data_IF_458656171075
#
_entry.id   IF_458656171075
#
_cell.length_a   1.000
_cell.length_b   1.000
_cell.length_c   1.000
_cell.angle_alpha   90.00
_cell.angle_beta   90.00
_cell.angle_gamma   90.00
#
_symmetry.space_group_name_H-M   'P 1'
#
loop_
_entity.id
_entity.type
_entity.pdbx_description
1 polymer ?
#
# COMPACT_ATOMS: atom_id res chain seq x y z
N UNK A 1 -7.47 -7.01 -19.16
CA UNK A 1 -8.50 -6.23 -20.38
C UNK A 1 -9.10 -7.09 -22.09
N UNK A 2 -7.97 -8.23 -22.24
CA UNK A 2 -8.02 -9.13 -22.80
C UNK A 2 -9.39 -10.15 -22.39
N UNK A 3 -10.24 -10.30 -23.59
CA UNK A 3 -11.71 -11.09 -23.52
C UNK A 3 -12.80 -10.31 -22.40
N UNK A 4 -13.08 -9.34 -22.44
CA UNK A 4 -13.72 -8.26 -21.46
C UNK A 4 -14.72 -8.16 -22.57
N UNK A 5 -16.46 -8.31 -22.60
CA UNK A 5 -17.20 -8.04 -23.24
C UNK A 5 -17.36 -6.46 -22.74
N UNK A 6 -16.80 -5.71 -21.92
CA UNK A 6 -17.08 -4.50 -21.90
C UNK A 6 -16.36 -3.55 -22.58
N UNK A 7 -16.92 -2.47 -23.42
CA UNK A 7 -16.11 -1.44 -23.82
C UNK A 7 -15.01 -1.14 -23.74
N UNK A 8 -13.66 -1.36 -24.64
CA UNK A 8 -12.64 -0.41 -24.70
C UNK A 8 -12.59 1.05 -24.07
N UNK A 9 -13.46 1.89 -24.30
CA UNK A 9 -13.55 3.45 -24.01
C UNK A 9 -13.93 3.16 -22.32
N UNK A 10 -14.67 2.70 -22.05
CA UNK A 10 -15.01 2.01 -20.58
C UNK A 10 -14.21 1.90 -19.89
N UNK A 11 -13.22 0.86 -19.93
CA UNK A 11 -11.67 0.74 -19.55
C UNK A 11 -10.80 1.71 -19.28
N UNK A 12 -10.43 2.56 -20.29
CA UNK A 12 -10.14 3.83 -20.31
C UNK A 12 -10.54 4.92 -19.58
N UNK A 13 -11.33 5.04 -19.59
CA UNK A 13 -12.63 6.15 -18.26
C UNK A 13 -12.29 5.60 -17.06
N UNK A 14 -12.42 4.29 -16.56
CA UNK A 14 -12.11 3.31 -15.43
C UNK A 14 -10.76 3.55 -14.83
N UNK A 15 -9.55 3.82 -15.90
CA UNK A 15 -8.62 3.31 -15.33
C UNK A 15 -8.06 5.22 -15.34
N UNK A 16 -8.49 6.00 -15.69
CA UNK A 16 -8.63 7.66 -15.58
C UNK A 16 -9.23 7.78 -14.17
N UNK A 17 -10.49 7.45 -13.70
CA UNK A 17 -11.39 7.17 -12.41
C UNK A 17 -10.39 7.04 -11.47
N UNK A 18 -10.24 5.72 -11.47
CA UNK A 18 -9.37 5.30 -10.58
C UNK A 18 -8.03 5.89 -10.30
N UNK A 19 -7.56 6.48 -10.91
CA UNK A 19 -5.82 6.88 -10.79
C UNK A 19 -5.57 8.35 -10.72
N UNK A 20 -6.55 9.03 -11.06
CA UNK A 20 -6.76 10.69 -10.78
C UNK A 20 -7.78 11.44 -9.65
N UNK A 21 -8.39 10.39 -9.05
CA UNK A 21 -9.30 10.75 -7.95
C UNK A 21 -8.60 10.56 -6.56
N UNK A 22 -7.85 11.32 -5.79
CA UNK A 22 -7.67 11.68 -4.92
C UNK A 22 -7.95 10.49 -3.37
N UNK A 23 -9.17 10.68 -3.61
CA UNK A 23 -9.95 10.19 -2.31
C UNK A 23 -10.00 8.20 -2.91
N UNK A 24 -9.71 8.04 -4.12
CA UNK A 24 -10.00 6.93 -4.80
C UNK A 24 -11.82 6.74 -4.72
N UNK A 25 -12.52 5.78 -5.05
CA UNK A 25 -13.88 5.41 -5.43
C UNK A 25 -14.17 3.62 -4.72
N UNK A 26 -15.05 3.78 -3.96
CA UNK A 26 -16.17 2.15 -3.78
C UNK A 26 -16.26 1.42 -4.93
N UNK A 27 -16.59 0.76 -5.31
CA UNK A 27 -16.78 -0.13 -6.73
C UNK A 27 -18.08 0.41 -7.22
N UNK A 28 -19.18 0.68 -5.79
CA UNK A 28 -20.92 1.30 -6.40
C UNK A 28 -20.80 2.62 -7.01
N UNK A 29 -19.66 3.65 -6.46
CA UNK A 29 -19.66 4.72 -7.00
C UNK A 29 -19.22 4.66 -8.33
N UNK A 30 -18.08 3.77 -8.05
CA UNK A 30 -17.39 3.07 -10.11
C UNK A 30 -18.48 2.89 -10.83
N UNK A 31 -19.31 1.82 -10.11
CA UNK A 31 -20.83 1.51 -10.95
C UNK A 31 -21.60 2.27 -11.76
N UNK A 32 -22.01 3.11 -10.96
CA UNK A 32 -22.63 4.96 -11.18
C UNK A 32 -22.03 5.12 -12.01
N UNK A 33 -20.72 5.82 -11.72
CA UNK A 33 -20.05 6.78 -12.89
C UNK A 33 -19.45 6.02 -14.54
N UNK A 34 -19.54 5.07 -14.66
CA UNK A 34 -19.64 4.43 -15.62
C UNK A 34 -20.78 3.89 -16.57
N UNK A 35 -21.73 3.96 -15.57
CA UNK A 35 -23.33 3.32 -16.10
C UNK A 35 -23.31 1.69 -16.50
N UNK A 36 -22.38 0.96 -15.66
CA UNK A 36 -22.51 0.05 -15.38
C UNK A 36 -23.29 -0.52 -14.81
N UNK A 37 -24.57 -1.62 -15.14
CA UNK A 37 -25.72 -2.27 -14.80
C UNK A 37 -25.14 -3.30 -13.79
N UNK A 38 -24.10 -4.00 -13.81
CA UNK A 38 -23.53 -5.00 -12.79
C UNK A 38 -22.83 -4.54 -11.71
N UNK A 39 -22.70 -4.58 -10.62
CA UNK A 39 -21.83 -4.24 -9.43
C UNK A 39 -20.98 -5.51 -9.67
N UNK A 40 -20.85 -6.32 -9.58
CA UNK A 40 -19.73 -7.20 -10.34
C UNK A 40 -18.77 -6.89 -11.29
N UNK A 41 -19.62 -6.56 -12.24
CA UNK A 41 -18.41 -5.76 -13.50
C UNK A 41 -17.94 -4.68 -13.12
N UNK A 42 -18.06 -3.80 -12.52
CA UNK A 42 -17.77 -2.82 -11.78
C UNK A 42 -16.11 -3.06 -10.67
N UNK A 43 -16.62 -4.49 -9.76
CA UNK A 43 -15.75 -5.08 -9.08
C UNK A 43 -14.84 -5.67 -9.94
N UNK A 44 -14.95 -6.29 -10.48
CA UNK A 44 -14.19 -7.14 -11.38
C UNK A 44 -12.77 -6.20 -11.89
N UNK A 45 -13.54 -5.19 -12.98
CA UNK A 45 -12.63 -3.76 -13.32
C UNK A 45 -11.44 -3.39 -12.26
N UNK A 46 -12.55 -3.11 -11.22
CA UNK A 46 -11.48 -2.51 -10.21
C UNK A 46 -10.26 -3.21 -10.52
N UNK A 47 -10.67 -4.62 -9.23
CA UNK A 47 -9.72 -5.78 -9.18
C UNK A 47 -8.52 -6.03 -10.05
N UNK A 48 -9.31 -5.44 -11.65
CA UNK A 48 -8.27 -6.00 -13.19
C UNK A 48 -7.36 -4.98 -13.11
N UNK A 49 -7.65 -3.95 -12.46
CA UNK A 49 -7.32 -2.47 -12.78
C UNK A 49 -5.52 -2.53 -11.71
N UNK A 50 -5.82 -2.67 -10.06
CA UNK A 50 -5.73 -3.15 -9.05
C UNK A 50 -4.20 -4.07 -9.37
N UNK A 51 -4.45 -5.36 -9.72
CA UNK A 51 -3.41 -6.15 -10.53
C UNK A 51 -2.09 -6.05 -11.32
N UNK A 52 -2.78 -4.53 -12.02
CA UNK A 52 -2.03 -4.03 -13.20
C UNK A 52 -0.90 -2.62 -12.21
N UNK A 53 -1.66 -2.08 -10.96
CA UNK A 53 -0.66 -1.31 -10.53
C UNK A 53 0.38 -1.72 -9.81
N UNK A 54 0.34 -3.14 -9.79
CA UNK A 54 1.70 -3.61 -9.49
C UNK A 54 3.09 -3.75 -10.66
N UNK A 55 4.07 -2.70 -10.42
CA UNK A 55 4.79 -3.01 -11.51
C UNK A 55 6.01 -4.27 -11.36
N UNK A 56 6.01 -4.98 -12.29
CA UNK A 56 7.05 -6.27 -12.53
C UNK A 56 8.17 -5.15 -12.35
N UNK A 57 9.00 -6.20 -11.42
CA UNK A 57 10.86 -6.00 -11.24
C UNK A 57 11.04 -4.75 -11.13
N UNK A 58 9.89 -4.18 -10.20
CA UNK A 58 10.15 -2.71 -9.46
C UNK A 58 11.86 -2.07 -8.66
N UNK A 59 12.13 -1.56 -8.27
CA UNK A 59 13.03 -1.16 -8.27
C UNK A 59 12.93 -1.11 -6.70
N UNK A 60 13.92 -1.68 -5.53
CA UNK A 60 14.20 -1.58 -4.25
C UNK A 60 14.13 0.07 -3.99
N UNK A 61 13.31 0.53 -2.29
CA UNK A 61 13.65 1.28 -1.94
C UNK A 61 14.64 1.59 -1.10
N UNK A 62 15.54 3.06 -0.35
CA UNK A 62 16.19 3.09 0.25
C UNK A 62 17.68 3.51 -0.74
N UNK A 63 18.73 3.20 -0.37
CA UNK A 63 20.30 3.83 -1.07
C UNK A 63 20.21 4.95 -0.33
N UNK A 64 20.00 6.34 -0.63
CA UNK A 64 20.45 7.34 -0.49
C UNK A 64 19.82 8.03 0.41
N UNK A 65 18.49 7.26 0.69
CA UNK A 65 17.27 7.47 1.77
C UNK A 65 16.91 6.74 2.84
N UNK A 66 17.18 7.23 4.04
CA UNK A 66 16.62 5.93 5.01
C UNK A 66 15.24 5.52 4.82
N UNK A 67 15.17 4.19 5.48
CA UNK A 67 13.65 3.20 5.31
C UNK A 67 13.00 3.39 6.66
N UNK A 68 11.94 3.52 7.44
CA UNK A 68 11.48 3.18 8.26
C UNK A 68 10.37 2.20 8.04
N UNK A 69 10.64 0.81 8.46
CA UNK A 69 9.99 -0.79 8.41
C UNK A 69 9.32 -0.27 9.70
N UNK A 70 8.10 -1.19 9.60
CA UNK A 70 7.06 -1.37 10.97
C UNK A 70 5.92 -2.14 10.19
N UNK A 71 4.96 -2.68 11.33
CA UNK A 71 3.74 -3.83 10.87
C UNK A 71 2.60 -2.57 11.62
N UNK A 72 1.44 -2.91 11.45
CA UNK A 72 0.27 -2.51 11.50
C UNK A 72 -1.08 -3.97 11.24
N UNK A 73 -2.02 -3.64 12.30
CA UNK A 73 -3.26 -4.35 11.90
C UNK A 73 -3.89 -3.57 11.55
N UNK A 74 -4.66 -4.17 10.44
CA UNK A 74 -5.72 -3.52 9.15
C UNK A 74 -7.02 -4.62 9.60
N UNK A 75 -7.98 -4.24 9.52
CA UNK A 75 -9.24 -4.70 9.91
C UNK A 75 -10.34 -4.55 11.13
N UNK A 76 -10.86 -6.19 11.51
CA UNK A 76 -11.87 -6.27 12.87
C UNK A 76 -13.00 -5.70 13.06
N UNK A 77 -13.84 -5.21 11.65
CA UNK A 77 -15.14 -5.22 12.10
C UNK A 77 -15.85 -5.91 11.12
N UNK A 78 -16.07 -7.28 11.36
CA UNK A 78 -17.18 -8.26 10.47
C UNK A 78 -18.43 -7.92 11.52
N UNK A 79 -19.28 -8.04 10.34
CA UNK A 79 -20.77 -8.11 10.14
C UNK A 79 -21.63 -8.93 10.43
N UNK A 80 -21.69 -9.56 11.19
CA UNK A 80 -22.85 -11.50 11.37
C UNK A 80 -22.46 -12.45 12.03
N UNK A 81 -20.50 -12.06 12.56
CA UNK A 81 -19.79 -13.39 12.99
C UNK A 81 -19.86 -12.69 14.86
N UNK A 82 -20.82 -12.34 15.81
CA UNK A 82 -20.79 -11.89 17.16
C UNK A 82 -19.69 -11.38 17.38
N UNK A 83 -19.70 -10.84 18.85
CA UNK A 83 -19.33 -9.91 19.51
C UNK A 83 -17.90 -10.78 20.06
N UNK A 84 -16.58 -10.02 19.25
CA UNK A 84 -15.00 -10.35 19.69
C UNK A 84 -14.66 -11.34 18.33
N UNK A 85 -15.12 -10.92 17.69
CA UNK A 85 -14.13 -12.14 16.60
C UNK A 85 -13.12 -11.16 16.03
N UNK A 86 -12.10 -10.41 16.60
CA UNK A 86 -11.15 -9.92 15.61
C UNK A 86 -10.45 -10.44 14.73
N UNK A 87 -10.76 -10.22 12.97
CA UNK A 87 -9.98 -11.02 12.30
C UNK A 87 -9.02 -10.00 11.82
N UNK A 88 -8.25 -9.24 12.34
CA UNK A 88 -7.32 -8.11 12.14
C UNK A 88 -5.98 -9.17 11.26
N UNK A 89 -6.23 -8.51 10.04
CA UNK A 89 -4.63 -8.81 9.27
C UNK A 89 -3.47 -8.06 9.57
N UNK A 90 -2.04 -8.85 9.43
CA UNK A 90 -0.94 -8.06 9.70
C UNK A 90 -0.73 -7.45 8.64
N UNK A 91 -0.34 -5.96 8.28
CA UNK A 91 0.53 -5.92 7.59
C UNK A 91 2.17 -5.01 7.90
N UNK A 92 2.69 -5.21 6.92
CA UNK A 92 4.23 -4.75 6.86
C UNK A 92 4.21 -4.07 6.05
N UNK A 93 5.06 -2.81 6.50
CA UNK A 93 5.62 -1.83 5.77
C UNK A 93 6.58 -0.80 5.62
N UNK A 94 7.28 -0.37 4.06
CA UNK A 94 8.37 -0.03 4.39
C UNK A 94 8.22 1.63 3.74
N UNK A 95 8.50 2.76 4.47
CA UNK A 95 8.83 3.97 3.53
C UNK A 95 10.09 4.80 3.60
N UNK A 96 10.17 4.98 2.15
CA UNK A 96 11.58 6.13 2.40
C UNK A 96 11.79 7.52 3.20
N UNK A 97 12.52 7.76 4.06
CA UNK A 97 12.34 9.33 4.57
C UNK A 97 12.74 10.07 3.69
N UNK A 98 12.40 11.15 3.06
CA UNK A 98 13.24 11.91 2.40
C UNK A 98 13.06 13.48 3.05
N UNK A 99 14.31 14.20 3.40
CA UNK A 99 14.31 15.28 3.64
C UNK A 99 14.20 16.73 2.52
N UNK A 100 13.41 17.63 3.47
CA UNK A 100 12.79 18.85 2.43
C UNK A 100 14.29 19.85 2.07
N UNK A 101 14.70 19.85 0.80
CA UNK A 101 16.02 20.79 1.13
C UNK A 101 14.91 22.40 1.64
N UNK A 102 15.96 23.10 2.98
CA UNK A 102 15.55 23.78 3.23
C UNK A 102 15.25 25.57 2.49
N UNK A 103 14.06 25.98 2.15
CA UNK A 103 13.40 26.90 1.49
C UNK A 103 13.70 28.09 2.62
N UNK A 104 14.42 29.15 2.22
CA UNK A 104 14.44 30.50 3.18
C UNK A 104 13.08 30.97 3.71
N UNK A 105 12.34 30.27 2.47
CA UNK A 105 10.84 30.92 3.44
C UNK A 105 10.13 29.95 3.96
N UNK A 106 10.57 29.10 5.06
CA UNK A 106 9.62 28.37 5.73
C UNK A 106 8.55 28.42 6.49
N UNK A 107 7.18 28.14 6.66
CA UNK A 107 6.66 28.93 6.82
C UNK A 107 6.28 27.87 8.14
N UNK A 108 6.51 28.46 9.67
CA UNK A 108 6.45 27.60 11.13
C UNK A 108 6.45 26.30 11.38
N UNK A 109 5.59 25.87 10.93
CA UNK A 109 4.50 24.30 10.77
C UNK A 109 5.23 23.66 10.00
N UNK A 110 6.20 23.47 9.26
CA UNK A 110 6.16 22.70 7.74
C UNK A 110 6.97 21.23 8.55
N UNK A 111 6.70 20.27 8.98
CA UNK A 111 7.93 19.18 8.89
C UNK A 111 8.86 18.97 7.89
N UNK A 112 10.05 18.86 8.61
CA UNK A 112 11.56 18.95 7.74
C UNK A 112 11.59 17.56 6.89
N UNK A 113 11.07 16.60 6.98
CA UNK A 113 10.84 15.85 6.42
C UNK A 113 9.92 14.50 6.05
N UNK A 114 9.67 14.45 4.60
CA UNK A 114 8.30 13.59 4.12
C UNK A 114 8.17 12.16 3.22
N UNK A 115 7.19 11.73 3.21
CA UNK A 115 7.44 10.25 3.30
C UNK A 115 8.26 10.55 1.60
N UNK A 116 9.04 9.49 1.10
CA UNK A 116 9.04 8.97 0.05
C UNK A 116 8.23 8.31 -1.14
N UNK A 117 9.24 6.87 -1.91
CA UNK A 117 8.44 6.02 -2.20
C UNK A 117 7.64 4.94 -0.44
N UNK A 118 6.75 4.06 -0.79
CA UNK A 118 6.11 3.45 0.20
C UNK A 118 6.09 1.83 -0.29
N UNK A 119 6.41 1.03 0.39
CA UNK A 119 5.79 -0.75 -0.30
C UNK A 119 4.75 -0.70 1.31
N UNK A 120 4.13 -1.77 0.85
CA UNK A 120 3.27 -2.58 1.51
C UNK A 120 2.64 -3.97 1.32
N UNK A 121 2.90 -4.52 2.26
CA UNK A 121 2.57 -6.09 2.05
C UNK A 121 1.72 -6.29 3.25
N UNK A 122 0.58 -7.42 2.52
CA UNK A 122 -0.32 -8.35 3.86
C UNK A 122 0.81 -9.62 4.18
N UNK A 123 1.29 -9.86 5.19
CA UNK A 123 1.67 -11.00 5.90
C UNK A 123 0.28 -11.90 6.86
N UNK A 124 1.35 -13.06 6.63
CA UNK A 124 0.40 -14.40 7.36
C UNK A 124 0.33 -14.10 9.18
N UNK A 125 1.82 -13.62 9.56
CA UNK A 125 1.89 -12.95 10.98
C UNK A 125 2.67 -12.30 11.45
N UNK A 126 3.27 -11.64 12.05
CA UNK A 126 4.98 -11.15 12.38
C UNK A 126 6.01 -11.85 12.71
N UNK A 127 5.77 -13.02 12.36
CA UNK A 127 7.18 -13.69 11.92
C UNK A 127 8.30 -13.24 11.87
N UNK A 128 9.52 -13.36 12.59
CA UNK A 128 11.27 -12.20 11.71
C UNK A 128 11.10 -12.71 10.53
N UNK A 129 10.93 -14.21 9.87
CA UNK A 129 11.54 -14.86 9.03
C UNK A 129 10.85 -13.59 7.49
N UNK A 130 9.01 -13.61 7.89
CA UNK A 130 8.20 -12.98 6.76
C UNK A 130 8.63 -11.44 6.46
N UNK A 131 9.31 -10.57 7.89
CA UNK A 131 9.55 -9.52 7.89
C UNK A 131 10.82 -9.38 7.02
N UNK A 132 12.10 -10.05 7.42
CA UNK A 132 13.50 -9.72 6.86
C UNK A 132 13.15 -10.63 5.48
N UNK A 133 12.17 -11.35 5.19
CA UNK A 133 11.91 -11.26 3.67
C UNK A 133 11.66 -10.08 3.19
N UNK A 134 10.76 -9.40 3.85
CA UNK A 134 10.19 -8.18 2.99
C UNK A 134 11.31 -7.15 3.13
N UNK A 135 11.60 -6.83 3.87
CA UNK A 135 12.98 -5.92 3.66
C UNK A 135 14.16 -6.20 2.89
N UNK A 136 13.93 -7.66 2.76
CA UNK A 136 15.38 -7.83 1.10
C UNK A 136 14.51 -8.06 0.07
N UNK A 137 13.81 -8.27 -0.20
CA UNK A 137 12.84 -7.77 -1.44
C UNK A 137 12.54 -6.53 -2.12
N UNK A 138 12.27 -5.49 -0.75
CA UNK A 138 12.00 -4.29 -1.08
C UNK A 138 12.75 -3.21 -0.47
N UNK A 139 14.18 -3.66 0.28
CA UNK A 139 14.79 -2.67 0.56
C UNK A 139 16.13 -2.56 0.17
N UNK A 140 16.92 -1.68 -0.64
CA UNK A 140 18.05 -2.30 -1.54
C UNK A 140 19.35 -2.19 -0.39
N UNK A 141 20.00 -3.57 -0.55
CA UNK A 141 21.19 -3.82 0.57
C UNK A 141 22.05 -2.67 0.55
N UNK A 142 22.63 -2.45 2.01
CA UNK A 142 23.50 -1.66 2.64
C UNK A 142 22.49 -0.49 2.82
N UNK A 143 21.46 -0.23 2.61
CA UNK A 143 20.60 1.06 3.08
C UNK A 143 20.09 1.22 4.74
N UNK A 144 20.15 2.30 5.31
CA UNK A 144 19.62 2.36 6.43
C UNK A 144 18.43 1.90 6.60
N UNK A 145 17.88 1.12 7.50
CA UNK A 145 16.77 0.46 8.29
C UNK A 145 16.88 0.93 9.30
N UNK A 146 15.56 1.79 10.07
CA UNK A 146 15.08 2.29 11.17
C UNK A 146 13.55 1.42 11.65
N UNK A 147 14.02 0.87 12.77
CA UNK A 147 12.75 -0.05 12.97
C UNK A 147 12.55 0.39 14.61
N UNK A 148 11.21 0.14 15.20
CA UNK A 148 10.98 0.07 16.57
C UNK A 148 11.82 -0.50 17.86
N UNK A 149 12.75 -1.42 17.48
CA UNK A 149 13.51 -1.88 18.11
C UNK A 149 12.96 -3.16 18.60
N UNK A 150 11.65 -4.14 17.73
CA UNK A 150 11.47 -5.62 17.62
C UNK A 150 12.66 -6.28 17.19
N UNK A 151 12.91 -7.23 17.79
CA UNK A 151 13.74 -8.70 17.80
C UNK A 151 13.82 -9.33 16.83
N UNK A 152 12.54 -9.05 16.08
CA UNK A 152 12.23 -9.47 14.97
C UNK A 152 12.78 -9.22 13.63
N UNK A 153 13.72 -8.02 13.68
CA UNK A 153 14.00 -7.37 12.79
C UNK A 153 15.99 -7.36 13.54
N UNK A 154 16.23 -8.17 14.51
CA UNK A 154 17.78 -8.12 14.90
C UNK A 154 18.59 -8.82 14.12
N UNK A 155 18.28 -9.59 13.02
CA UNK A 155 19.02 -10.05 11.59
C UNK A 155 18.83 -9.33 10.67
N UNK A 156 18.99 -8.08 10.38
CA UNK A 156 19.04 -7.57 9.39
C UNK A 156 20.19 -6.67 9.56
N UNK A 157 21.13 -6.64 10.49
CA UNK A 157 22.70 -6.21 10.45
C UNK A 157 23.60 -7.50 9.68
N UNK A 158 22.98 -9.01 10.02
CA UNK A 158 23.62 -9.65 9.58
C UNK A 158 23.87 -9.92 8.12
N UNK A 159 22.12 -9.51 7.33
CA UNK A 159 22.01 -9.58 6.06
C UNK A 159 22.47 -8.09 5.26
N UNK A 160 23.65 -7.31 5.90
CA UNK A 160 24.02 -6.31 5.33
C UNK A 160 23.48 -5.20 5.16
N UNK A 161 22.17 -5.04 6.18
CA UNK A 161 21.47 -3.10 6.08
C UNK A 161 22.47 -3.12 7.28
N UNK A 162 22.24 -1.52 7.44
CA UNK A 162 22.70 -0.45 8.32
C UNK A 162 21.23 -0.64 9.16
N UNK A 163 21.07 -1.58 10.47
CA UNK A 163 20.02 -1.42 11.47
C UNK A 163 20.18 -0.12 13.02
N UNK A 164 19.13 0.83 11.96
CA UNK A 164 19.19 1.41 13.48
C UNK A 164 17.85 1.52 14.35
N UNK A 165 17.97 0.69 15.28
CA UNK A 165 16.68 -0.15 16.32
C UNK A 165 16.82 1.81 16.92
N UNK A 166 15.33 2.03 16.98
CA UNK A 166 14.89 2.91 17.97
C UNK A 166 14.56 2.78 19.77
N UNK A 167 16.21 3.13 20.02
CA UNK A 167 15.72 2.88 22.01
C UNK A 167 14.71 3.95 22.51
N UNK A 168 13.53 2.79 22.59
CA UNK A 168 12.66 3.68 23.70
C UNK A 168 13.02 4.03 25.08
N UNK A 169 13.65 5.06 25.10
CA UNK A 169 14.10 5.77 26.20
C UNK A 169 13.75 6.57 27.70
N UNK A 170 12.27 5.57 28.15
CA UNK A 170 11.60 6.23 28.34
C UNK A 170 10.60 7.13 28.26
N UNK A 171 10.66 8.30 27.30
CA UNK A 171 10.69 9.83 27.03
C UNK A 171 9.18 9.81 26.60
N UNK A 172 7.76 9.85 26.86
CA UNK A 172 6.60 10.11 26.08
C UNK A 172 6.52 11.47 25.38
N UNK A 173 7.74 12.08 25.51
CA UNK A 173 7.71 13.60 24.49
C UNK A 173 8.41 12.69 22.89
N UNK A 174 9.39 11.90 22.82
CA UNK A 174 10.17 11.10 21.94
C UNK A 174 8.94 10.08 21.22
N UNK A 175 7.67 9.75 21.64
CA UNK A 175 6.71 8.99 21.17
C UNK A 175 6.08 9.75 19.90
N UNK A 176 5.67 10.42 20.05
CA UNK A 176 4.88 11.41 18.88
C UNK A 176 6.17 11.58 17.76
N UNK A 177 7.49 11.39 17.81
CA UNK A 177 8.66 11.74 17.14
C UNK A 177 8.79 10.10 16.41
N UNK A 178 8.30 9.11 16.56
CA UNK A 178 8.93 7.60 16.12
C UNK A 178 8.02 7.48 14.91
N UNK A 179 9.26 6.84 14.15
CA UNK A 179 9.03 6.21 12.42
C UNK A 179 7.98 6.95 11.94
N UNK A 180 7.98 8.12 11.63
CA UNK A 180 6.64 9.40 11.75
C UNK A 180 6.14 9.10 10.41
N UNK A 181 6.67 8.97 9.46
CA UNK A 181 6.36 8.78 7.84
C UNK A 181 5.55 7.55 7.59
N UNK A 182 6.14 6.53 8.57
CA UNK A 182 5.32 4.75 8.45
C UNK A 182 4.18 4.73 9.03
N UNK A 183 4.06 5.53 10.20
CA UNK A 183 3.05 5.53 11.33
C UNK A 183 2.04 6.39 10.57
N UNK A 184 2.39 7.34 10.33
CA UNK A 184 1.65 8.52 9.05
C UNK A 184 0.85 7.40 7.96
N UNK A 185 1.43 6.91 6.99
CA UNK A 185 1.41 6.06 5.96
C UNK A 185 0.21 5.11 6.54
N UNK A 186 0.60 4.43 7.69
CA UNK A 186 -0.67 3.42 8.24
C UNK A 186 -2.09 4.05 8.72
N UNK A 187 -2.15 4.94 9.20
CA UNK A 187 -3.17 5.78 9.66
C UNK A 187 -3.56 6.46 8.29
N UNK A 188 -3.33 6.84 7.33
CA UNK A 188 -3.83 7.23 5.97
C UNK A 188 -4.63 6.06 5.52
N UNK A 189 -3.49 5.02 5.27
CA UNK A 189 -4.21 3.60 5.02
C UNK A 189 -4.98 2.82 5.83
N UNK A 190 -5.60 2.84 7.09
CA UNK A 190 -6.99 2.71 7.70
C UNK A 190 -8.07 3.53 7.72
N UNK A 191 -8.03 4.76 7.41
CA UNK A 191 -8.43 5.73 7.12
C UNK A 191 -9.30 6.27 5.93
N UNK A 192 -8.23 5.38 4.34
CA UNK A 192 -8.75 5.30 3.05
C UNK A 192 -9.72 4.29 3.25
N UNK A 193 -9.43 3.03 4.03
CA UNK A 193 -10.04 1.65 3.64
C UNK A 193 -11.51 1.77 4.26
N UNK A 194 -11.31 2.63 6.09
CA UNK A 194 -12.33 3.02 6.77
C UNK A 194 -13.48 3.78 5.67
N UNK A 195 -13.11 4.98 5.45
CA UNK A 195 -13.81 6.36 4.74
C UNK A 195 -14.37 6.11 3.37
N UNK A 196 -13.52 5.22 2.40
CA UNK A 196 -13.88 5.04 0.98
C UNK A 196 -14.31 3.82 1.18
N UNK A 197 -13.99 2.68 1.21
CA UNK A 197 -14.48 1.25 1.36
C UNK A 197 -15.46 0.61 2.21
N UNK A 198 -15.15 1.47 3.35
CA UNK A 198 -16.33 0.59 4.75
C UNK A 198 -15.81 -0.61 4.94
N UNK A 199 -14.55 -0.87 4.93
CA UNK A 199 -13.64 -1.96 5.06
C UNK A 199 -13.47 -3.03 3.55
N UNK A 200 -12.34 -3.87 4.13
CA UNK A 200 -12.31 -4.56 2.95
C UNK A 200 -12.08 -6.14 3.60
N UNK A 201 -12.27 -7.71 3.25
CA UNK A 201 -12.11 -8.84 3.18
C UNK A 201 -10.63 -8.62 3.29
N UNK A 202 -10.22 -9.60 4.33
CA UNK A 202 -8.50 -10.16 4.36
C UNK A 202 -8.44 -10.53 3.25
N UNK A 203 -8.92 -11.47 2.49
CA UNK A 203 -8.83 -12.48 0.94
C UNK A 203 -8.66 -10.91 -0.03
N UNK A 204 -9.14 -9.90 -0.01
CA UNK A 204 -9.02 -8.72 -0.65
C UNK A 204 -7.99 -7.81 -0.35
N UNK A 205 -7.58 -7.93 0.52
CA UNK A 205 -6.71 -6.54 1.19
C UNK A 205 -5.62 -6.31 0.45
N UNK A 206 -4.85 -6.98 -0.30
CA UNK A 206 -3.46 -7.18 -1.12
C UNK A 206 -3.96 -5.89 -1.97
N UNK A 207 -5.07 -6.14 -2.83
CA UNK A 207 -5.12 -5.62 -3.96
C UNK A 207 -5.16 -4.25 -3.50
N UNK A 208 -6.13 -3.70 -2.13
CA UNK A 208 -6.13 -2.44 -1.79
C UNK A 208 -5.25 -1.56 -1.39
N UNK A 209 -3.99 -2.75 -0.80
CA UNK A 209 -2.42 -2.02 -0.77
C UNK A 209 -1.52 -1.65 -1.80
N UNK A 210 -2.04 -2.20 -2.95
CA UNK A 210 -1.66 -2.50 -4.25
C UNK A 210 -2.01 -1.09 -4.99
N UNK A 211 -3.48 -0.30 -4.61
CA UNK A 211 -3.97 0.84 -5.20
C UNK A 211 -3.55 1.98 -4.08
N UNK A 212 -3.04 1.78 -3.05
CA UNK A 212 -2.93 3.08 -1.93
C UNK A 212 -1.56 2.96 -2.20
N UNK A 213 -0.50 2.07 -2.40
CA UNK A 213 0.84 2.00 -2.66
C UNK A 213 0.84 3.20 -4.19
N UNK A 214 0.44 2.51 -5.01
CA UNK A 214 0.33 3.38 -6.70
C UNK A 214 0.02 4.26 -6.21
N UNK A 215 -0.98 4.62 -5.67
CA UNK A 215 -1.30 6.20 -5.51
C UNK A 215 -0.56 7.08 -4.58
N UNK A 216 -0.33 6.46 -3.40
CA UNK A 216 0.74 7.18 -3.05
C UNK A 216 2.22 7.66 -3.07
N UNK A 217 2.92 6.64 -3.79
CA UNK A 217 3.83 7.13 -4.94
C UNK A 217 3.92 7.63 -6.08
N UNK A 218 2.35 8.01 -6.31
CA UNK A 218 2.64 9.28 -7.72
C UNK A 218 1.38 10.36 -7.66
N UNK A 219 1.16 10.35 -5.80
CA UNK A 219 0.62 11.46 -5.81
C UNK A 219 1.11 13.17 -5.91
N UNK A 220 2.35 13.29 -6.76
CA UNK A 220 2.86 14.52 -7.22
C UNK A 220 2.76 14.59 -8.40
N UNK A 221 2.59 13.29 -9.25
CA UNK A 221 2.44 13.32 -10.67
C UNK A 221 0.96 12.62 -10.88
N UNK A 222 -0.14 13.07 -10.87
CA UNK A 222 -1.15 12.51 -11.02
C UNK A 222 -1.51 11.72 -12.67
N UNK A 223 -1.03 12.70 -13.32
CA UNK A 223 -1.35 12.51 -14.83
C UNK A 223 -0.60 11.37 -15.02
N UNK A 224 1.05 11.41 -15.25
CA UNK A 224 1.94 9.94 -15.15
C UNK A 224 1.25 8.86 -14.75
N UNK A 225 -0.09 8.67 -13.59
CA UNK A 225 -0.44 7.53 -13.11
C UNK A 225 -1.46 6.99 -14.27
N UNK A 226 -1.92 7.55 -14.27
CA UNK A 226 -3.30 7.04 -15.75
C UNK A 226 -2.35 5.79 -17.12
N UNK A 227 -1.29 6.84 -17.36
CA UNK A 227 -0.04 6.12 -18.85
C UNK A 227 0.20 5.21 -17.82
N UNK A 228 0.94 5.19 -16.72
CA UNK A 228 1.43 4.17 -15.96
C UNK A 228 0.50 3.16 -15.90
N UNK A 229 -0.57 2.96 -15.62
CA UNK A 229 -1.44 2.24 -15.18
C UNK A 229 -1.89 1.02 -16.02
N UNK A 230 -2.01 2.03 -17.63
CA UNK A 230 -2.28 1.54 -18.80
C UNK A 230 -1.59 0.80 -19.61
N UNK A 231 0.10 1.10 -18.97
CA UNK A 231 1.24 0.43 -19.62
C UNK A 231 1.32 -0.84 -18.72
N UNK A 232 1.54 -0.67 -17.07
CA UNK A 232 1.47 -1.95 -16.50
C UNK A 232 0.52 -2.84 -16.81
N UNK A 233 -0.80 -2.49 -17.15
CA UNK A 233 -1.86 -3.63 -17.82
C UNK A 233 -1.70 -4.56 -18.66
N UNK A 234 -1.28 -3.94 -19.78
CA UNK A 234 -0.91 -4.70 -20.68
C UNK A 234 0.11 -6.09 -20.41
N UNK A 235 1.22 -6.20 -18.90
CA UNK A 235 1.73 -6.69 -18.66
C UNK A 235 1.23 -7.65 -17.61
N UNK A 236 0.55 -7.56 -16.95
CA UNK A 236 -0.22 -7.71 -15.58
C UNK A 236 -1.00 -9.25 -15.93
N UNK A 237 -0.95 -10.21 -15.47
CA UNK A 237 -1.85 -10.95 -14.88
C UNK A 237 -3.55 -10.54 -14.16
N UNK A 238 -4.01 -11.40 -14.72
CA UNK A 238 -5.61 -10.23 -14.22
C UNK A 238 -6.66 -11.79 -13.74
N UNK A 239 -7.02 -10.88 -12.60
CA UNK A 239 -8.13 -12.19 -12.11
C UNK A 239 -9.73 -12.17 -12.70
N UNK A 240 -9.78 -13.36 -13.17
CA UNK A 240 -10.75 -13.67 -13.46
C UNK A 240 -12.28 -13.98 -12.57
N UNK A 241 -13.42 -14.23 -12.59
CA UNK A 241 -14.80 -13.93 -12.17
C UNK A 241 -14.62 -15.27 -11.09
N UNK A 242 -14.31 -16.00 -11.69
CA UNK A 242 -14.50 -17.32 -10.68
C UNK A 242 -13.54 -17.39 -9.31
N UNK A 243 -12.62 -17.05 -10.11
CA UNK A 243 -10.89 -16.69 -9.12
C UNK A 243 -10.95 -15.50 -8.26
N UNK A 244 -11.67 -14.55 -7.98
CA UNK A 244 -11.99 -13.40 -7.35
C UNK A 244 -13.29 -13.66 -6.16
N UNK A 245 -14.08 -14.22 -6.82
CA UNK A 245 -14.83 -14.97 -5.59
C UNK A 245 -14.75 -16.06 -4.70
N UNK A 246 -14.30 -16.86 -5.47
CA UNK A 246 -13.63 -18.48 -5.01
C UNK A 246 -13.26 -17.92 -4.10
N UNK A 247 -12.06 -16.91 -3.93
CA UNK A 247 -10.73 -17.27 -3.06
C UNK A 247 -9.40 -17.18 -3.56
N UNK A 248 -9.07 -17.90 -4.64
CA UNK A 248 -8.18 -18.53 -5.28
C UNK A 248 -7.58 -17.35 -6.28
N UNK A 249 -7.81 -16.22 -6.15
CA UNK A 249 -7.07 -15.08 -6.92
C UNK A 249 -5.77 -14.74 -5.78
N UNK A 250 -4.40 -14.69 -5.62
CA UNK A 250 -3.87 -14.21 -5.46
C UNK A 250 -2.67 -12.96 -6.11
N UNK A 251 -3.54 -11.67 -5.01
CA UNK A 251 -2.87 -10.38 -6.03
C UNK A 251 -0.66 -10.61 -6.13
N UNK A 252 -0.89 -10.00 -6.64
CA UNK A 252 0.94 -9.52 -6.76
C UNK A 252 0.92 -8.71 -5.88
N UNK A 253 1.81 -8.68 -4.45
CA UNK A 253 2.33 -8.94 -3.32
C UNK A 253 3.68 -8.06 -4.43
N UNK A 254 3.81 -7.18 -3.86
CA UNK A 254 5.52 -6.63 -3.47
C UNK A 254 5.73 -5.54 -2.17
#
# INVERSE_FOLDING_TARGET
>A
MRSSHTPLSVWFWGAYLVTTQTPGQSALQFQRQLGLSRYETAFQMLHKLRAGMVRPERDAIGGQYPVEVDETLVGGRTRGEGRGVHHKATVVGAVEVRTRTPDAKKKKHKRTVYAGRLRLRLVPGRGAKELTEFVQENVVKGSVVRTDGWTAYDDLAQLGYKHEPLVLDGDPERTDAHLPMIHIAFSNLKTWLLGTHHGVSQHHLQAYLNEFVFRFNRRFYPMTAFNSVLGLAVHALSPTYDMLYSGEWVHPAG
#
